data_IF_898637238892
#
_entry.id   IF_898637238892
#
_cell.length_a   1.000
_cell.length_b   1.000
_cell.length_c   1.000
_cell.angle_alpha   90.00
_cell.angle_beta   90.00
_cell.angle_gamma   90.00
#
_symmetry.space_group_name_H-M   'P 1'
#
loop_
_entity.id
_entity.type
_entity.pdbx_description
1 polymer ?
#
# COMPACT_ATOMS: atom_id res chain seq x y z
N UNK A 1 -10.32 4.05 -6.83
CA UNK A 1 -10.18 2.67 -5.97
C UNK A 1 -9.56 2.47 -4.98
N UNK A 2 -9.93 2.12 -4.25
CA UNK A 2 -9.02 1.69 -2.50
C UNK A 2 -8.60 0.46 -2.83
N UNK A 3 -6.87 1.20 -2.33
CA UNK A 3 -5.65 -0.21 -2.24
C UNK A 3 -4.94 -0.10 -0.62
N UNK A 4 -4.54 -1.13 -0.61
CA UNK A 4 -3.91 -1.71 0.33
C UNK A 4 -2.37 -1.63 0.77
N UNK A 5 -1.84 -1.25 0.99
CA UNK A 5 0.02 -1.22 1.38
C UNK A 5 0.37 -1.59 2.80
N UNK A 6 1.22 -2.67 2.82
CA UNK A 6 2.03 -2.75 4.12
C UNK A 6 3.25 -2.82 4.32
N UNK A 7 4.01 -2.39 5.00
CA UNK A 7 5.07 -2.35 5.07
C UNK A 7 6.06 -3.28 6.15
N UNK A 8 6.06 -4.20 5.63
CA UNK A 8 6.70 -5.68 6.07
C UNK A 8 8.04 -5.13 6.36
N UNK A 9 8.75 -4.20 6.29
CA UNK A 9 9.80 -4.17 6.70
C UNK A 9 10.29 -3.17 7.68
N UNK A 10 11.23 -3.41 8.24
CA UNK A 10 11.59 -2.84 9.75
C UNK A 10 12.24 -1.84 8.96
N UNK A 11 11.95 -0.62 8.25
CA UNK A 11 12.82 0.48 7.77
C UNK A 11 11.61 1.28 7.49
N UNK A 12 11.38 2.81 7.31
CA UNK A 12 10.94 3.68 7.26
C UNK A 12 10.79 3.55 5.30
N UNK A 13 9.49 4.10 4.73
CA UNK A 13 9.62 4.13 3.17
C UNK A 13 8.67 4.62 3.47
N UNK A 14 8.80 5.71 1.72
CA UNK A 14 8.26 6.49 0.85
C UNK A 14 7.42 6.08 -0.56
N UNK A 15 5.73 6.40 -0.39
CA UNK A 15 5.19 5.49 -1.18
C UNK A 15 5.02 6.93 -2.11
N UNK A 16 5.18 6.36 -3.63
CA UNK A 16 4.75 8.03 -4.76
C UNK A 16 3.96 7.31 -5.42
N UNK A 17 2.83 7.64 -6.06
CA UNK A 17 2.31 7.72 -7.64
C UNK A 17 2.89 8.55 -8.75
N UNK A 18 4.03 8.26 -9.32
CA UNK A 18 4.35 9.14 -10.24
C UNK A 18 3.86 9.05 -11.93
N UNK A 19 3.10 7.85 -11.95
CA UNK A 19 3.04 7.61 -13.62
C UNK A 19 1.16 8.00 -13.95
N UNK A 20 0.70 9.05 -12.96
CA UNK A 20 -0.72 9.68 -13.51
C UNK A 20 -0.21 11.34 -13.23
N UNK A 21 -0.45 12.02 -14.30
CA UNK A 21 -0.08 13.29 -14.59
C UNK A 21 -0.38 14.22 -13.79
N UNK A 22 -0.39 15.00 -13.10
CA UNK A 22 -1.21 16.09 -11.80
C UNK A 22 -1.12 15.21 -10.67
N UNK A 23 -0.65 14.18 -10.44
CA UNK A 23 -1.58 13.64 -9.16
C UNK A 23 0.04 13.48 -8.07
N UNK A 24 -0.42 14.27 -7.03
CA UNK A 24 1.00 14.57 -5.98
C UNK A 24 0.39 13.74 -4.90
N UNK A 25 0.57 12.43 -5.28
CA UNK A 25 0.82 11.17 -4.35
C UNK A 25 2.07 11.13 -3.28
N UNK A 26 2.24 11.12 -2.56
CA UNK A 26 3.45 10.68 -1.42
C UNK A 26 3.44 10.63 0.07
N UNK A 27 3.45 9.54 0.41
CA UNK A 27 3.35 9.10 1.65
C UNK A 27 4.69 8.26 2.76
N UNK A 28 4.75 8.45 3.73
CA UNK A 28 5.90 8.10 4.34
C UNK A 28 5.07 6.59 5.21
N UNK A 29 5.65 5.76 5.64
CA UNK A 29 5.13 4.21 5.51
C UNK A 29 6.11 4.00 6.54
N UNK A 30 5.58 3.49 7.75
CA UNK A 30 6.69 3.34 8.79
C UNK A 30 6.93 1.87 9.30
N UNK A 31 7.79 0.75 9.64
CA UNK A 31 7.73 -0.15 10.13
C UNK A 31 6.58 -0.99 10.61
N UNK A 32 5.72 -1.79 9.53
CA UNK A 32 5.21 -2.65 9.97
C UNK A 32 3.77 -1.65 9.99
N UNK A 33 3.56 -0.29 9.04
CA UNK A 33 2.72 0.48 9.19
C UNK A 33 1.45 0.10 7.65
N UNK A 34 0.22 -0.02 7.84
CA UNK A 34 -0.28 -0.25 6.57
C UNK A 34 -0.80 0.73 6.44
N UNK A 35 -0.66 1.27 4.91
CA UNK A 35 -1.24 2.38 4.06
C UNK A 35 -1.90 2.04 3.57
N UNK A 36 -3.24 3.04 3.59
CA UNK A 36 -4.15 3.04 3.20
C UNK A 36 -5.04 4.32 1.84
N UNK A 37 -5.08 4.25 0.72
CA UNK A 37 -5.31 5.05 -0.06
C UNK A 37 -6.04 4.82 -1.51
N UNK A 38 -6.87 5.95 -1.85
CA UNK A 38 -7.17 5.36 -3.62
C UNK A 38 -6.43 5.98 -4.40
N UNK A 39 -6.86 5.23 -5.36
CA UNK A 39 -5.63 5.67 -6.94
C UNK A 39 -6.44 4.93 -8.16
N UNK A 40 -6.50 5.15 -9.17
CA UNK A 40 -6.68 5.32 -10.39
C UNK A 40 -6.59 3.59 -10.60
N UNK A 41 -7.41 2.73 -11.16
CA UNK A 41 -6.97 1.41 -11.90
C UNK A 41 -5.60 1.34 -12.35
N UNK A 42 -4.98 2.05 -13.49
CA UNK A 42 -3.85 2.50 -14.15
C UNK A 42 -2.64 3.17 -12.96
N UNK A 43 -2.80 3.12 -11.92
CA UNK A 43 -1.64 4.25 -11.33
C UNK A 43 -1.01 2.65 -10.76
N UNK A 44 0.48 3.06 -10.19
CA UNK A 44 1.20 2.31 -9.74
C UNK A 44 1.94 3.08 -8.40
N UNK A 45 2.08 2.51 -7.11
CA UNK A 45 2.36 2.64 -6.12
C UNK A 45 4.12 2.42 -6.49
N UNK A 46 4.88 3.40 -6.25
CA UNK A 46 6.66 3.54 -6.12
C UNK A 46 7.14 3.55 -4.47
N UNK A 47 7.40 2.26 -4.45
CA UNK A 47 8.42 2.23 -3.29
C UNK A 47 9.70 2.66 -2.66
N UNK A 48 9.89 3.90 -2.51
CA UNK A 48 11.18 4.65 -2.16
C UNK A 48 11.72 4.18 -0.92
N UNK A 49 13.03 3.53 -0.80
CA UNK A 49 13.24 3.53 0.71
C UNK A 49 15.07 4.36 0.86
N UNK A 50 15.36 4.89 2.11
CA UNK A 50 16.18 5.21 2.58
C UNK A 50 17.33 4.30 3.19
N UNK A 51 18.54 4.66 1.93
CA UNK A 51 20.11 3.62 1.93
C UNK A 51 20.73 4.79 2.56
N UNK A 52 21.92 4.49 3.24
CA UNK A 52 23.30 5.29 2.86
C UNK A 52 24.06 5.74 2.37
N UNK A 53 23.80 5.47 0.78
CA UNK A 53 23.92 5.54 -0.51
C UNK A 53 22.73 6.79 -0.59
N UNK A 54 21.79 6.94 -0.23
CA UNK A 54 20.59 7.69 -0.56
C UNK A 54 19.06 6.98 -1.09
N UNK A 55 18.48 8.11 -1.40
CA UNK A 55 16.83 6.98 -1.85
C UNK A 55 16.88 6.52 -3.02
N UNK A 56 16.61 5.10 -2.92
CA UNK A 56 16.18 4.20 -4.37
C UNK A 56 15.07 4.25 -4.57
N UNK A 57 14.54 3.45 -5.52
CA UNK A 57 13.30 3.20 -6.23
C UNK A 57 13.34 1.68 -5.93
N UNK A 58 12.72 1.35 -4.27
CA UNK A 58 12.86 -0.22 -4.66
C UNK A 58 12.12 -1.13 -5.29
N UNK A 59 10.80 -0.96 -5.46
CA UNK A 59 9.51 -1.52 -6.27
C UNK A 59 8.77 -0.42 -6.86
N UNK A 60 7.90 -1.12 -8.19
CA UNK A 60 7.04 -0.21 -8.34
C UNK A 60 5.62 -1.24 -8.70
N UNK A 61 4.68 -1.15 -7.98
CA UNK A 61 3.80 -2.17 -7.66
C UNK A 61 2.33 -1.24 -8.74
N UNK A 62 1.61 -2.14 -9.46
CA UNK A 62 0.10 -2.10 -10.27
C UNK A 62 -0.79 -1.84 -8.82
N UNK A 63 -1.58 -0.29 -9.01
CA UNK A 63 -2.26 -0.48 -7.88
C UNK A 63 -3.74 -1.16 -7.68
N UNK A 64 -4.15 -1.82 -8.83
CA UNK A 64 -4.76 -3.36 -9.32
C UNK A 64 -5.00 -4.54 -8.37
N UNK A 65 -3.11 -4.25 -7.94
CA UNK A 65 -2.34 -5.64 -7.17
C UNK A 65 -2.81 -5.37 -5.75
N UNK A 66 -3.12 -4.19 -4.96
CA UNK A 66 -3.19 -3.59 -3.83
C UNK A 66 -4.71 -3.60 -3.33
N UNK A 67 -5.78 -3.48 -4.27
CA UNK A 67 -6.83 -3.55 -4.20
C UNK A 67 -7.25 -3.99 -2.84
N UNK A 68 -8.35 -3.42 -2.30
CA UNK A 68 -9.19 -3.57 -1.28
C UNK A 68 -9.95 -4.38 -2.14
N UNK A 69 -10.58 -5.98 -1.61
CA UNK A 69 -12.11 -6.61 -1.99
C UNK A 69 -12.94 -6.28 -1.34
N UNK A 70 -13.97 -5.35 -1.19
CA UNK A 70 -14.92 -5.51 -0.44
C UNK A 70 -15.85 -6.85 -0.12
N UNK A 71 -15.22 -6.91 1.10
CA UNK A 71 -16.46 -7.94 2.07
C UNK A 71 -17.61 -7.66 1.88
N UNK A 72 -18.48 -8.47 1.31
CA UNK A 72 -20.41 -8.09 1.07
C UNK A 72 -20.18 -8.92 2.40
N UNK A 73 -20.98 -8.09 3.02
CA UNK A 73 -21.57 -8.18 4.32
C UNK A 73 -22.48 -9.56 5.12
N UNK A 74 -21.97 -10.35 3.78
CA UNK A 74 -23.28 -11.64 3.83
C UNK A 74 -22.65 -12.89 4.57
N UNK A 75 -21.71 -12.60 4.99
CA UNK A 75 -20.79 -13.57 5.87
C UNK A 75 -19.99 -13.29 7.26
N UNK A 76 -20.53 -12.08 7.82
CA UNK A 76 -19.82 -11.48 9.10
C UNK A 76 -20.59 -12.63 10.12
N UNK A 77 -21.02 -13.65 10.58
CA UNK A 77 -21.11 -14.80 11.62
C UNK A 77 -19.83 -15.39 11.68
N UNK A 78 -18.48 -15.88 10.69
CA UNK A 78 -17.47 -16.94 10.44
C UNK A 78 -16.29 -15.95 10.68
N UNK A 79 -15.88 -15.64 11.98
CA UNK A 79 -14.39 -15.24 12.81
C UNK A 79 -14.43 -14.91 14.20
N UNK A 80 -15.96 -15.59 14.34
CA UNK A 80 -15.91 -15.74 16.35
C UNK A 80 -15.68 -16.87 16.76
N UNK A 81 -14.51 -18.03 16.61
CA UNK A 81 -13.97 -18.82 17.23
C UNK A 81 -12.41 -19.79 16.31
N UNK A 82 -11.72 -19.15 16.47
CA UNK A 82 -10.48 -20.46 17.16
C UNK A 82 -9.00 -19.52 17.89
N UNK A 83 -9.33 -19.78 19.04
CA UNK A 83 -8.21 -19.36 19.95
C UNK A 83 -8.60 -20.92 21.05
N UNK A 84 -8.45 -22.19 20.96
CA UNK A 84 -8.20 -23.18 21.24
C UNK A 84 -6.70 -23.53 22.40
#
# INVERSE_FOLDING_TARGET
MLCCYVNGTSKMLMARIANIPDWRFERVIFPEERLLFEAPPHAKLEIHRNTEMGTILSDSIPCRYLRVSKISDSNRVVLSSKIA
#
